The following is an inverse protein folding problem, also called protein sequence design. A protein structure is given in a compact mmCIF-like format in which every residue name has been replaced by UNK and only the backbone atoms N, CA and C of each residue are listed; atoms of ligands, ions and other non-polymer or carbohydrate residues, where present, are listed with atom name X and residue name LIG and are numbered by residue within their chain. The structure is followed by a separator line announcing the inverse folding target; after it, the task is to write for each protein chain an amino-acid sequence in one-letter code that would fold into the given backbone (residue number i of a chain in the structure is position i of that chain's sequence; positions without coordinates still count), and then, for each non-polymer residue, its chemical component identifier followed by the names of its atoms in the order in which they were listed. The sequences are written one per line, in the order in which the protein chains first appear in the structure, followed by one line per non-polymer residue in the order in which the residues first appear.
data_IF_837482423579
#
_entry.id   IF_837482423579
#
_cell.length_a   1.000
_cell.length_b   1.000
_cell.length_c   1.000
_cell.angle_alpha   90.00
_cell.angle_beta   90.00
_cell.angle_gamma   90.00
#
_symmetry.space_group_name_H-M   'P 1'
#
loop_
_entity.id
_entity.type
_entity.pdbx_description
1 polymer ?
#
# COMPACT_ATOMS: atom_id res chain seq x y z
N UNK A 1 5.31 -2.83 1.16
CA UNK A 1 4.63 -2.70 0.12
C UNK A 1 5.48 -1.99 -1.44
N UNK A 2 5.65 -2.39 -2.19
CA UNK A 2 6.69 -1.95 -3.59
C UNK A 2 5.94 -2.02 -4.45
N UNK A 3 6.25 -0.62 -5.82
CA UNK A 3 5.54 -0.56 -6.45
C UNK A 3 6.21 -1.56 -7.64
N UNK A 4 5.35 -2.15 -8.83
CA UNK A 4 6.50 -3.39 -9.41
C UNK A 4 6.59 -2.81 -10.57
N UNK A 5 8.34 -2.53 -10.92
CA UNK A 5 8.72 -1.90 -12.42
C UNK A 5 8.25 -2.99 -13.47
N UNK A 6 7.96 -2.20 -14.72
CA UNK A 6 7.52 -2.76 -15.81
C UNK A 6 8.39 -3.96 -16.36
N UNK A 7 9.98 -4.19 -16.37
CA UNK A 7 10.69 -4.82 -16.44
C UNK A 7 10.08 -6.60 -15.71
N UNK A 8 9.57 -6.29 -14.88
CA UNK A 8 8.94 -7.94 -13.91
C UNK A 8 7.20 -8.18 -14.17
N UNK A 9 6.66 -7.35 -15.61
CA UNK A 9 5.63 -7.96 -16.21
C UNK A 9 5.97 -9.16 -16.55
N UNK A 10 4.43 -10.32 -16.63
CA UNK A 10 5.10 -11.63 -16.93
C UNK A 10 5.83 -12.50 -15.90
N UNK A 11 6.41 -11.90 -15.10
CA UNK A 11 7.04 -12.41 -13.77
C UNK A 11 6.03 -13.09 -12.89
N UNK A 12 6.73 -14.36 -12.18
CA UNK A 12 5.59 -15.19 -11.07
C UNK A 12 6.42 -14.55 -9.32
N UNK A 13 5.38 -14.70 -8.85
CA UNK A 13 5.69 -13.87 -7.61
C UNK A 13 5.00 -14.91 -6.57
N UNK A 14 5.87 -15.19 -5.57
CA UNK A 14 5.29 -16.06 -4.28
C UNK A 14 4.17 -15.54 -3.54
N UNK A 15 3.17 -16.92 -3.22
CA UNK A 15 2.07 -17.10 -2.86
C UNK A 15 1.48 -16.20 -2.04
N UNK A 16 3.01 -16.04 -0.49
CA UNK A 16 2.83 -14.93 0.04
C UNK A 16 2.41 -13.46 -0.06
N UNK A 17 2.63 -13.18 -1.41
CA UNK A 17 2.36 -11.66 -1.58
C UNK A 17 0.87 -11.43 -2.18
N UNK A 18 1.04 -10.50 -2.06
CA UNK A 18 -0.55 -9.40 -2.71
C UNK A 18 -0.27 -8.89 -3.66
N UNK A 19 -0.96 -9.00 -5.01
CA UNK A 19 -0.57 -7.57 -5.61
C UNK A 19 -1.86 -7.34 -6.08
N UNK A 20 -1.91 -5.74 -5.84
CA UNK A 20 -2.96 -4.95 -5.60
C UNK A 20 -3.07 -3.90 -7.02
N UNK A 21 -3.96 -4.08 -8.05
CA UNK A 21 -3.75 -3.39 -8.80
C UNK A 21 -5.03 -2.44 -9.42
N UNK A 22 -5.04 -1.25 -9.31
CA UNK A 22 -6.48 -0.65 -9.43
C UNK A 22 -6.76 -0.45 -10.86
N UNK A 23 -7.89 -0.57 -10.39
CA UNK A 23 -8.64 -0.30 -12.08
C UNK A 23 -9.21 1.12 -12.70
N UNK A 24 -8.73 1.91 -12.03
CA UNK A 24 -8.76 3.36 -12.75
C UNK A 24 -7.96 4.06 -11.83
N UNK A 25 -6.56 4.67 -12.66
CA UNK A 25 -5.53 5.67 -12.07
C UNK A 25 -5.90 6.75 -12.19
N UNK A 26 -6.83 7.19 -12.65
CA UNK A 26 -7.20 9.14 -12.23
C UNK A 26 -8.33 8.92 -11.06
N UNK A 27 -8.55 7.80 -10.52
CA UNK A 27 -9.50 7.45 -9.23
C UNK A 27 -8.32 7.70 -8.12
N UNK A 28 -7.83 6.67 -8.13
CA UNK A 28 -6.52 5.85 -6.94
C UNK A 28 -5.13 6.36 -7.25
N UNK A 29 -3.95 7.17 -7.02
CA UNK A 29 -2.95 7.14 -7.49
C UNK A 29 -1.85 6.08 -7.04
N UNK A 30 -1.11 6.29 -7.10
CA UNK A 30 -0.34 4.60 -7.13
C UNK A 30 0.95 5.05 -5.76
N UNK A 31 1.55 6.33 -6.13
CA UNK A 31 2.39 7.14 -4.56
C UNK A 31 1.50 6.77 -3.45
N UNK A 32 -0.02 7.03 -3.17
CA UNK A 32 -0.80 7.36 -2.46
C UNK A 32 -1.02 6.19 -1.73
N UNK A 33 -1.48 4.83 -2.31
CA UNK A 33 -1.67 3.72 -2.25
C UNK A 33 -0.14 2.93 -1.36
N UNK A 34 1.07 3.82 -1.79
CA UNK A 34 2.04 3.16 -1.65
C UNK A 34 2.21 3.78 -0.10
N UNK A 35 1.90 5.27 0.30
CA UNK A 35 1.71 5.52 1.36
C UNK A 35 0.43 5.09 2.51
N UNK A 36 -0.68 4.77 1.39
CA UNK A 36 -1.47 4.15 2.48
C UNK A 36 -1.31 3.21 3.48
N UNK A 37 -0.62 1.84 2.46
CA UNK A 37 -0.26 0.41 2.80
C UNK A 37 1.29 0.69 4.11
N UNK A 38 1.92 1.48 3.59
CA UNK A 38 3.31 1.96 4.26
C UNK A 38 3.14 2.61 5.81
N UNK A 39 2.86 3.74 5.37
CA UNK A 39 2.16 4.91 6.07
C UNK A 39 1.35 5.25 7.18
N UNK A 40 0.48 4.86 6.87
CA UNK A 40 -0.91 5.54 6.92
C UNK A 40 -0.75 5.19 8.69
N UNK A 41 -1.37 5.29 9.61
CA UNK A 41 -1.55 4.97 11.10
C UNK A 41 -2.95 4.12 10.95
N UNK A 42 -3.83 4.94 10.34
CA UNK A 42 -4.93 4.83 10.02
C UNK A 42 -4.96 2.94 8.99
N UNK A 43 -4.63 2.58 8.26
CA UNK A 43 -4.77 1.38 7.33
C UNK A 43 -3.36 0.52 8.85
N UNK A 44 -2.37 0.35 9.39
CA UNK A 44 -1.55 0.05 10.33
C UNK A 44 -2.31 -0.57 11.82
N UNK A 45 -3.56 0.55 12.17
CA UNK A 45 -4.31 0.02 13.19
C UNK A 45 -5.15 -0.94 12.74
N UNK A 46 -6.30 -0.61 11.80
CA UNK A 46 -7.01 -2.01 11.33
C UNK A 46 -6.44 -2.88 10.92
N UNK A 47 -5.44 -3.21 10.55
CA UNK A 47 -4.67 -4.44 9.88
C UNK A 47 -3.76 -4.64 11.43
N UNK A 48 -3.50 -4.29 12.34
CA UNK A 48 -3.19 -4.78 13.86
C UNK A 48 -3.98 -5.47 14.45
N UNK A 49 -5.40 -4.66 14.01
CA UNK A 49 -6.91 -5.53 14.50
C UNK A 49 -7.34 -6.86 14.48
N UNK A 50 -6.74 -6.58 13.11
CA UNK A 50 -7.46 -8.21 12.28
C UNK A 50 -6.51 -9.27 12.46
N UNK A 51 -4.88 -9.02 12.59
CA UNK A 51 -3.93 -9.63 12.46
C UNK A 51 -4.25 -10.89 14.06
N UNK A 52 -4.75 -12.04 13.43
CA UNK A 52 -4.77 -13.01 14.72
C UNK A 52 -3.79 -13.72 15.06
N UNK A 53 -3.35 -13.89 16.10
CA UNK A 53 -1.80 -15.32 16.39
C UNK A 53 -0.63 -14.19 17.12
N UNK A 54 -0.36 -14.73 18.12
CA UNK A 54 0.95 -14.26 18.55
C UNK A 54 1.90 -14.51 17.51
N UNK A 55 2.26 -15.42 16.97
CA UNK A 55 3.23 -16.21 16.34
C UNK A 55 3.93 -15.70 15.09
N UNK A 56 2.96 -15.75 14.29
CA UNK A 56 2.99 -15.84 12.38
C UNK A 56 1.82 -14.29 12.41
N UNK A 57 2.02 -13.27 12.18
CA UNK A 57 0.65 -12.56 11.69
C UNK A 57 0.82 -12.37 10.48
N UNK A 58 -0.56 -13.40 10.21
CA UNK A 58 -1.06 -14.09 8.54
C UNK A 58 -2.45 -12.99 8.44
N UNK A 59 -2.38 -12.39 7.52
CA UNK A 59 -3.68 -11.20 7.17
C UNK A 59 -4.19 -11.87 5.47
N UNK A 60 -5.78 -12.53 5.80
CA UNK A 60 -6.76 -13.24 4.78
C UNK A 60 -6.68 -12.16 3.34
N UNK A 61 -7.10 -12.40 2.43
CA UNK A 61 -7.36 -11.65 1.28
C UNK A 61 -8.70 -10.85 1.52
N UNK A 62 -9.55 -11.22 2.31
CA UNK A 62 -10.58 -10.84 2.43
C UNK A 62 -10.95 -9.95 3.67
N UNK A 63 -9.78 -9.70 4.46
CA UNK A 63 -9.77 -9.16 5.50
C UNK A 63 -8.60 -7.59 4.84
N UNK A 64 -8.28 -7.55 3.62
CA UNK A 64 -7.97 -6.96 3.21
C UNK A 64 -8.66 -6.10 2.45
N UNK A 65 -9.68 -6.93 1.41
CA UNK A 65 -10.29 -6.29 0.90
C UNK A 65 -11.67 -4.88 1.74
N UNK A 66 -11.47 -5.46 3.02
CA UNK A 66 -12.34 -4.76 3.96
C UNK A 66 -11.86 -3.72 4.80
N UNK A 67 -10.38 -3.62 4.33
CA UNK A 67 -9.88 -2.41 4.57
C UNK A 67 -10.51 -0.99 4.33
N UNK A 68 -10.72 -0.29 5.82
CA UNK A 68 -11.12 1.03 5.20
C UNK A 68 -10.36 2.08 4.90
N UNK A 69 -10.44 2.22 3.48
CA UNK A 69 -9.30 3.51 3.05
C UNK A 69 -10.32 5.12 2.73
N UNK A 70 -9.52 6.12 3.26
CA UNK A 70 -9.64 7.17 2.81
C UNK A 70 -9.31 7.62 2.11
N UNK A 71 -10.42 8.21 0.72
CA UNK A 71 -9.47 8.89 -0.81
C UNK A 71 -9.54 9.79 -0.74
N UNK A 72 -9.27 10.61 -0.42
CA UNK A 72 -9.55 12.28 -1.06
C UNK A 72 -9.16 12.16 -2.16
N UNK A 73 -9.46 13.82 -2.74
CA UNK A 73 -9.51 14.15 -4.68
C UNK A 73 -8.07 13.33 -4.81
N UNK A 74 -8.32 12.92 -6.07
CA UNK A 74 -6.89 13.02 -6.82
C UNK A 74 -5.67 13.52 -6.58
N UNK A 75 -6.04 15.02 -6.68
CA UNK A 75 -4.73 15.74 -6.56
C UNK A 75 -4.78 15.79 -5.36
N UNK A 76 -4.98 15.54 -4.09
CA UNK A 76 -4.70 15.29 -2.70
C UNK A 76 -3.85 14.22 -2.59
N UNK A 77 -4.59 13.00 -3.23
CA UNK A 77 -3.20 11.44 -3.50
C UNK A 77 -2.47 11.64 -3.96
N UNK A 78 -2.45 12.70 -5.23
CA UNK A 78 -1.11 12.60 -5.97
C UNK A 78 0.05 13.76 -4.50
N UNK A 79 -0.44 15.01 -3.86
CA UNK A 79 0.26 15.64 -3.28
C UNK A 79 1.38 15.05 -1.99
N UNK A 80 0.06 13.70 -1.21
CA UNK A 80 0.53 13.15 -0.14
C UNK A 80 1.60 11.92 -0.79
N UNK A 81 1.15 11.39 -2.04
CA UNK A 81 1.87 10.01 -2.28
C UNK A 81 3.57 10.68 -2.77
N UNK A 82 3.43 11.77 -3.25
CA UNK A 82 4.67 12.48 -4.07
C UNK A 82 5.55 12.82 -2.52
N UNK A 83 4.91 13.32 -1.45
CA UNK A 83 5.57 14.14 -0.62
C UNK A 83 6.45 12.68 0.69
N UNK A 84 5.46 11.71 0.68
CA UNK A 84 6.05 10.61 1.04
C UNK A 84 7.30 10.05 0.03
N UNK A 85 7.06 9.74 -0.86
CA UNK A 85 8.32 9.04 -1.53
C UNK A 85 9.66 10.56 -1.52
N UNK A 86 9.59 11.58 -1.39
CA UNK A 86 10.57 12.27 -1.06
C UNK A 86 11.62 12.04 0.24
N UNK A 87 10.32 11.80 1.66
CA UNK A 87 10.74 11.43 2.50
C UNK A 87 11.67 9.99 2.90
N UNK A 88 11.17 8.92 1.63
CA UNK A 88 11.93 7.47 1.94
C UNK A 88 13.14 7.85 1.34
N UNK A 89 12.97 8.50 -0.03
CA UNK A 89 14.45 8.63 -0.50
C UNK A 89 15.58 9.81 0.17
N UNK A 90 14.96 10.40 1.29
CA UNK A 90 15.67 11.28 2.17
C UNK A 90 16.11 10.67 3.30
N UNK A 91 15.47 9.54 3.64
CA UNK A 91 15.72 8.51 4.65
C UNK A 91 16.90 6.85 4.19
N UNK A 92 16.81 6.90 2.80
CA UNK A 92 17.89 6.17 2.58
C UNK A 92 19.40 6.76 2.65
N UNK A 93 19.29 8.40 2.02
CA UNK A 93 20.17 9.13 2.13
C UNK A 93 21.16 9.46 3.88
N UNK A 94 20.41 9.22 5.02
CA UNK A 94 20.93 9.39 6.03
C UNK A 94 21.32 8.05 6.96
#
# INVERSE_FOLDING_TARGET
MAIVSSENAGKVYAQRFLKIVPKNTDIVDLNYLLFVFNGSKLIQKQVHNILEGNLIKTIKLRDVLNLNLKLPPIEAQKKIGNYYQSLKEYEILT
#
